data_IF_433154989173
#
_entry.id   IF_433154989173
#
_cell.length_a   1.000
_cell.length_b   1.000
_cell.length_c   1.000
_cell.angle_alpha   90.00
_cell.angle_beta   90.00
_cell.angle_gamma   90.00
#
_symmetry.space_group_name_H-M   'P 1'
#
loop_
_entity.id
_entity.type
_entity.pdbx_description
1 polymer ?
#
# COMPACT_ATOMS: atom_id res chain seq x y z
N UNK A 1 -28.30 8.50 -1.71
CA UNK A 1 -27.85 6.82 -1.06
C UNK A 1 -29.02 6.19 -0.40
N UNK A 2 -28.72 5.18 -0.21
CA UNK A 2 -28.99 4.03 0.28
C UNK A 2 -28.59 4.04 1.80
N UNK A 3 -29.75 4.13 2.90
CA UNK A 3 -29.23 3.80 4.47
C UNK A 3 -27.99 3.47 4.38
N UNK A 4 -28.38 1.95 4.23
CA UNK A 4 -26.92 0.88 4.38
C UNK A 4 -25.95 1.25 3.77
N UNK A 5 -25.70 1.81 2.57
CA UNK A 5 -24.37 2.23 2.30
C UNK A 5 -24.23 3.20 2.89
N UNK A 6 -25.08 4.82 3.20
CA UNK A 6 -24.32 5.45 4.05
C UNK A 6 -24.04 5.35 5.46
N UNK A 7 -24.60 4.12 6.22
CA UNK A 7 -24.08 3.43 7.43
C UNK A 7 -22.12 3.16 7.39
N UNK A 8 -21.49 3.08 5.92
CA UNK A 8 -20.10 2.39 5.73
C UNK A 8 -19.72 3.56 5.89
N UNK A 9 -20.11 4.95 5.69
CA UNK A 9 -19.40 6.22 5.81
C UNK A 9 -19.27 6.40 7.36
N UNK A 10 -20.34 6.49 8.26
CA UNK A 10 -20.70 7.00 9.61
C UNK A 10 -19.69 6.24 10.48
N UNK A 11 -19.26 6.65 11.38
CA UNK A 11 -18.23 5.91 12.51
C UNK A 11 -18.10 6.88 13.99
N UNK A 12 -18.02 6.36 14.73
CA UNK A 12 -18.37 7.02 16.13
C UNK A 12 -16.65 7.08 16.66
N UNK A 13 -16.54 8.91 17.37
CA UNK A 13 -15.42 9.32 17.97
C UNK A 13 -14.80 8.13 19.37
N UNK A 14 -14.94 7.61 19.64
CA UNK A 14 -14.84 6.51 20.39
C UNK A 14 -14.33 5.28 20.06
N UNK A 15 -13.99 4.90 18.65
CA UNK A 15 -13.66 3.75 18.01
C UNK A 15 -12.34 3.93 17.69
N UNK A 16 -11.55 2.89 17.25
CA UNK A 16 -9.80 3.42 17.28
C UNK A 16 -9.77 3.10 16.02
N UNK A 17 -8.64 3.73 15.27
CA UNK A 17 -7.91 4.16 14.13
C UNK A 17 -7.65 2.72 13.09
N UNK A 18 -7.57 1.24 13.91
CA UNK A 18 -8.08 0.03 13.90
C UNK A 18 -9.09 -0.02 12.83
N UNK A 19 -10.23 0.34 13.60
CA UNK A 19 -11.48 -0.11 13.22
C UNK A 19 -11.77 1.34 12.21
N UNK A 20 -11.56 2.28 11.91
CA UNK A 20 -11.56 3.27 11.09
C UNK A 20 -11.12 2.94 9.42
N UNK A 21 -9.75 2.39 9.50
CA UNK A 21 -8.97 1.83 8.41
C UNK A 21 -10.08 0.48 7.52
N UNK A 22 -10.08 0.01 8.45
CA UNK A 22 -10.74 -1.47 7.85
C UNK A 22 -12.46 -0.94 7.27
N UNK A 23 -13.28 0.40 7.86
CA UNK A 23 -14.08 0.76 7.68
C UNK A 23 -13.70 1.98 6.11
N UNK A 24 -12.51 2.35 6.33
CA UNK A 24 -12.33 3.53 4.73
C UNK A 24 -11.62 1.91 3.84
N UNK A 25 -11.22 0.92 4.07
CA UNK A 25 -11.18 0.12 3.47
C UNK A 25 -12.45 -0.69 2.41
N UNK A 26 -13.30 -0.88 3.60
CA UNK A 26 -14.89 -1.27 2.95
C UNK A 26 -15.40 -0.43 1.70
N UNK A 27 -15.19 0.63 2.09
CA UNK A 27 -15.85 1.74 1.50
C UNK A 27 -15.15 2.13 0.40
N UNK A 28 -13.62 2.10 0.16
CA UNK A 28 -12.58 2.44 -1.03
C UNK A 28 -12.87 4.00 -1.37
N UNK A 29 -13.38 4.82 -0.07
CA UNK A 29 -13.42 6.02 -1.14
C UNK A 29 -12.40 7.09 0.02
N UNK A 30 -11.27 6.34 1.12
CA UNK A 30 -10.64 7.13 1.69
C UNK A 30 -11.01 7.50 2.86
N UNK A 31 -12.14 8.01 3.43
CA UNK A 31 -12.87 8.78 3.73
C UNK A 31 -13.93 8.50 4.83
N UNK A 32 -13.82 8.86 6.08
CA UNK A 32 -14.94 8.74 7.23
C UNK A 32 -15.94 10.05 7.97
N UNK A 33 -16.88 9.73 8.24
CA UNK A 33 -17.19 10.53 8.74
C UNK A 33 -17.86 10.66 10.09
N UNK A 34 -17.43 11.36 11.04
CA UNK A 34 -17.64 10.85 12.52
C UNK A 34 -18.77 11.44 13.21
N UNK A 35 -20.07 11.19 13.23
CA UNK A 35 -21.53 11.53 13.97
C UNK A 35 -21.40 10.87 15.83
N UNK A 36 -21.78 11.50 16.30
CA UNK A 36 -22.61 11.94 17.87
C UNK A 36 -23.39 10.53 17.33
N UNK A 37 -23.91 9.65 18.94
CA UNK A 37 -25.16 8.85 19.03
C UNK A 37 -26.53 9.74 18.00
N UNK A 38 -26.82 10.60 18.05
CA UNK A 38 -27.65 11.32 17.41
C UNK A 38 -27.53 11.51 15.50
N UNK A 39 -26.31 10.68 15.64
CA UNK A 39 -25.94 10.68 14.11
C UNK A 39 -25.74 12.07 13.57
N UNK A 40 -25.30 13.35 14.21
CA UNK A 40 -24.44 14.46 14.09
C UNK A 40 -23.68 14.61 14.10
N UNK A 41 -23.17 15.40 12.78
CA UNK A 41 -21.78 15.59 12.05
C UNK A 41 -21.03 16.57 13.38
N UNK A 42 -19.46 14.91 13.90
CA UNK A 42 -19.21 16.07 14.63
C UNK A 42 -17.51 16.55 14.27
N UNK A 43 -17.08 15.42 12.86
CA UNK A 43 -15.86 15.56 12.58
C UNK A 43 -15.69 14.11 11.18
N UNK A 44 -14.35 14.68 10.58
CA UNK A 44 -14.13 13.77 9.73
C UNK A 44 -12.65 13.61 9.52
N UNK A 45 -12.41 11.78 9.18
CA UNK A 45 -11.09 11.29 8.96
C UNK A 45 -11.05 10.83 7.90
N UNK A 46 -10.26 10.93 7.27
CA UNK A 46 -9.29 10.38 5.71
C UNK A 46 -8.08 9.49 6.03
N UNK A 47 -8.19 8.53 5.17
CA UNK A 47 -7.04 8.01 5.11
C UNK A 47 -5.69 8.71 5.60
N UNK A 48 -5.12 9.61 4.54
CA UNK A 48 -4.17 10.72 5.03
C UNK A 48 -3.83 11.20 6.75
N UNK A 49 -5.17 10.99 7.08
CA UNK A 49 -4.86 12.06 8.47
C UNK A 49 -4.54 10.96 9.38
N UNK A 50 -5.19 9.27 9.53
CA UNK A 50 -4.75 8.00 9.65
C UNK A 50 -3.13 7.70 9.76
N UNK A 51 -2.91 8.31 8.33
CA UNK A 51 -1.39 7.99 8.36
C UNK A 51 -0.31 8.75 8.71
N UNK A 52 -0.65 9.84 8.85
CA UNK A 52 -0.08 11.01 9.58
C UNK A 52 0.17 10.42 10.72
N UNK A 53 -0.36 10.27 11.54
CA UNK A 53 -0.78 9.73 13.04
C UNK A 53 0.02 8.52 12.99
N UNK A 54 0.16 7.73 12.27
CA UNK A 54 1.09 6.34 12.04
C UNK A 54 2.02 6.82 11.97
N UNK A 55 2.64 7.12 10.75
CA UNK A 55 3.95 7.92 11.32
C UNK A 55 4.32 8.47 12.44
N UNK A 56 3.56 9.17 12.69
CA UNK A 56 3.79 10.26 14.30
C UNK A 56 4.10 9.27 15.45
N UNK A 57 3.28 8.55 15.60
CA UNK A 57 2.97 7.75 16.49
C UNK A 57 3.14 6.06 16.94
N UNK A 58 3.26 5.30 15.77
CA UNK A 58 3.54 4.50 15.59
C UNK A 58 1.97 3.88 16.31
N UNK A 59 0.96 4.73 17.44
CA UNK A 59 -0.51 4.02 17.78
C UNK A 59 -1.32 3.74 17.17
N UNK A 60 -2.09 2.06 16.91
CA UNK A 60 -2.96 2.12 16.10
C UNK A 60 -4.09 1.58 17.54
N UNK A 61 -3.79 1.79 18.65
CA UNK A 61 -5.39 1.56 19.34
C UNK A 61 -5.61 3.16 19.82
N UNK A 62 -5.39 4.12 19.11
CA UNK A 62 -6.14 5.51 19.73
C UNK A 62 -7.28 5.78 19.16
N UNK A 63 -8.58 6.20 19.70
CA UNK A 63 -9.38 6.58 19.66
C UNK A 63 -9.24 7.82 18.46
N UNK A 64 -10.09 7.37 17.61
CA UNK A 64 -10.29 8.96 16.35
C UNK A 64 -10.97 10.18 16.39
N UNK A 65 -11.15 10.23 17.83
CA UNK A 65 -11.43 11.54 18.41
C UNK A 65 -10.18 12.23 18.29
N UNK A 66 -9.28 12.02 18.73
CA UNK A 66 -8.04 12.25 18.93
C UNK A 66 -7.17 12.83 18.08
N UNK A 67 -7.49 12.24 16.54
CA UNK A 67 -6.52 12.97 15.13
C UNK A 67 -7.73 13.17 13.97
N UNK A 68 -9.33 13.26 14.35
CA UNK A 68 -10.28 13.72 13.47
C UNK A 68 -10.38 15.33 13.01
N UNK A 69 -10.60 15.52 11.64
CA UNK A 69 -10.80 16.64 11.48
C UNK A 69 -12.47 17.04 12.54
N UNK A 70 -12.05 18.47 12.65
CA UNK A 70 -13.47 18.51 13.79
C UNK A 70 -14.10 19.76 13.03
N UNK A 71 -13.81 19.98 11.89
CA UNK A 71 -14.40 21.26 11.53
C UNK A 71 -14.50 20.88 9.74
N UNK A 72 -15.36 19.29 9.42
CA UNK A 72 -15.08 19.29 7.91
C UNK A 72 -16.54 19.71 7.20
N UNK A 73 -15.87 19.94 6.19
CA UNK A 73 -16.96 21.11 5.56
C UNK A 73 -18.33 20.07 4.47
N UNK A 74 -19.36 20.68 4.69
CA UNK A 74 -20.82 20.13 4.63
C UNK A 74 -21.72 20.92 3.95
N UNK A 75 -22.82 20.47 3.45
CA UNK A 75 -23.50 21.34 3.11
C UNK A 75 -25.22 21.07 3.04
N UNK A 76 -26.22 22.07 3.51
CA UNK A 76 -27.32 21.43 4.23
C UNK A 76 -28.26 21.27 2.67
N UNK A 77 -29.16 20.43 3.07
CA UNK A 77 -30.17 19.69 1.75
C UNK A 77 -30.51 20.64 0.76
N UNK A 78 -30.87 22.26 1.55
CA UNK A 78 -31.29 23.09 0.63
C UNK A 78 -30.12 23.53 -0.21
N UNK A 79 -28.70 23.23 0.01
CA UNK A 79 -27.89 23.90 -0.76
C UNK A 79 -27.05 23.12 -1.63
N UNK A 80 -27.54 21.92 -1.74
CA UNK A 80 -27.13 20.78 -3.08
C UNK A 80 -26.83 21.08 -4.16
N UNK A 81 -27.33 22.18 -4.38
CA UNK A 81 -26.59 22.67 -5.94
C UNK A 81 -25.68 23.87 -5.97
N UNK A 82 -24.84 24.22 -4.36
CA UNK A 82 -23.71 24.18 -4.83
C UNK A 82 -22.58 23.62 -3.93
N UNK A 83 -23.09 22.22 -4.26
CA UNK A 83 -22.36 20.98 -3.71
C UNK A 83 -20.58 21.07 -4.28
N UNK A 84 -20.93 20.77 -5.60
CA UNK A 84 -19.98 20.67 -6.56
C UNK A 84 -18.80 22.06 -5.92
N UNK A 85 -19.07 23.47 -6.09
CA UNK A 85 -18.77 24.91 -6.14
C UNK A 85 -17.86 24.64 -4.73
N UNK A 86 -18.60 24.25 -3.46
CA UNK A 86 -17.83 23.81 -2.12
C UNK A 86 -16.48 22.63 -2.74
N UNK A 87 -16.73 21.87 -2.90
CA UNK A 87 -15.70 20.65 -3.40
C UNK A 87 -14.62 20.78 -3.91
N UNK A 88 -15.31 21.77 -4.65
CA UNK A 88 -13.63 22.57 -5.84
C UNK A 88 -13.02 23.54 -4.80
N UNK A 89 -13.61 24.40 -4.64
CA UNK A 89 -12.97 25.79 -3.57
C UNK A 89 -12.13 25.05 -2.75
N UNK A 90 -12.80 23.53 -2.34
CA UNK A 90 -11.86 23.19 -0.97
C UNK A 90 -10.84 21.86 -1.23
N UNK A 91 -11.05 21.73 -2.54
CA UNK A 91 -9.98 20.46 -3.02
C UNK A 91 -10.51 19.47 -2.18
N UNK A 92 -12.23 19.01 -2.11
CA UNK A 92 -12.67 18.10 -1.42
C UNK A 92 -13.46 16.82 -2.17
N UNK A 93 -13.21 15.21 -2.11
CA UNK A 93 -13.67 14.61 -2.69
C UNK A 93 -15.10 13.80 -2.45
N UNK A 94 -15.40 14.39 -0.89
CA UNK A 94 -16.68 14.07 -0.72
C UNK A 94 -17.17 15.01 0.46
N UNK A 95 -18.57 15.10 0.33
CA UNK A 95 -19.14 15.97 0.85
C UNK A 95 -20.20 15.76 1.74
N UNK A 96 -20.39 15.69 2.78
CA UNK A 96 -21.60 15.41 3.63
C UNK A 96 -23.00 16.29 3.52
N UNK A 97 -24.21 15.63 3.65
CA UNK A 97 -25.02 16.64 2.86
C UNK A 97 -25.69 16.32 4.47
N UNK A 98 -26.61 17.68 5.11
CA UNK A 98 -27.33 17.39 6.41
C UNK A 98 -28.62 18.00 6.39
N UNK A 99 -29.54 17.67 6.80
CA UNK A 99 -30.30 17.92 7.47
C UNK A 99 -30.30 19.04 8.33
N UNK A 100 -31.39 19.33 8.51
CA UNK A 100 -31.76 21.48 9.30
C UNK A 100 -31.75 20.55 10.87
N UNK A 101 -31.45 19.57 10.99
CA UNK A 101 -30.60 18.74 12.76
C UNK A 101 -29.09 19.00 12.59
N UNK A 102 -29.02 18.94 11.64
CA UNK A 102 -27.50 18.40 11.27
C UNK A 102 -26.93 17.23 11.15
N UNK A 103 -28.01 16.35 11.15
CA UNK A 103 -27.82 14.90 10.47
C UNK A 103 -26.89 14.50 9.69
N UNK A 104 -26.35 13.93 9.31
CA UNK A 104 -25.54 13.11 7.86
C UNK A 104 -27.25 12.36 7.17
N UNK A 105 -27.36 12.89 6.01
CA UNK A 105 -28.87 11.95 5.48
C UNK A 105 -27.95 11.96 3.92
N UNK A 106 -27.13 12.23 3.37
CA UNK A 106 -26.52 11.73 1.73
C UNK A 106 -25.27 11.82 1.80
N UNK A 107 -23.93 12.02 1.08
CA UNK A 107 -22.78 11.97 0.85
C UNK A 107 -22.47 12.01 -0.65
N UNK A 108 -21.82 13.35 -1.24
CA UNK A 108 -21.89 13.25 -2.27
C UNK A 108 -20.12 13.31 -2.47
N UNK A 109 -19.70 12.56 -3.63
CA UNK A 109 -18.82 12.27 -4.13
C UNK A 109 -18.48 12.99 -5.46
N UNK A 110 -16.97 14.01 -5.65
CA UNK A 110 -16.79 14.55 -6.35
C UNK A 110 -17.15 13.40 -7.62
N UNK A 111 -17.08 13.54 -8.85
CA UNK A 111 -17.43 13.11 -10.05
C UNK A 111 -15.79 12.36 -10.74
N UNK A 112 -15.58 11.29 -11.35
CA UNK A 112 -14.70 10.88 -11.61
C UNK A 112 -13.94 11.45 -12.72
N UNK A 113 -14.15 12.92 -13.10
CA UNK A 113 -13.21 13.36 -14.34
C UNK A 113 -12.26 12.53 -14.65
N UNK A 114 -11.63 11.79 -15.49
CA UNK A 114 -10.39 11.74 -16.41
C UNK A 114 -9.24 12.80 -16.10
N UNK A 115 -8.54 11.79 -14.79
CA UNK A 115 -7.04 12.85 -14.08
C UNK A 115 -7.05 13.50 -15.34
N UNK A 116 -7.04 15.01 -15.01
CA UNK A 116 -5.87 16.04 -15.59
C UNK A 116 -5.06 16.21 -14.35
N UNK A 117 -3.97 16.15 -15.07
CA UNK A 117 -2.94 16.01 -13.97
C UNK A 117 -2.83 17.20 -12.96
N UNK A 118 -2.77 16.60 -11.80
CA UNK A 118 -2.80 17.57 -10.46
C UNK A 118 -1.44 18.30 -10.62
N UNK A 119 -2.07 19.85 -10.83
CA UNK A 119 -0.51 20.80 -11.02
C UNK A 119 -0.13 20.87 -9.18
N UNK A 120 1.38 20.22 -9.63
CA UNK A 120 2.24 19.92 -8.46
C UNK A 120 2.25 18.25 -8.30
N UNK A 121 1.86 17.62 -8.96
CA UNK A 121 2.30 15.94 -9.22
C UNK A 121 3.86 15.83 -9.50
N UNK A 122 4.35 15.30 -8.28
CA UNK A 122 5.76 14.84 -8.28
C UNK A 122 6.07 13.61 -9.45
N UNK A 123 6.66 13.98 -10.68
CA UNK A 123 6.45 13.16 -11.32
C UNK A 123 7.28 12.14 -11.06
N UNK A 124 7.37 10.83 -11.05
CA UNK A 124 8.21 10.20 -11.05
C UNK A 124 8.94 9.50 -12.63
N UNK A 125 8.87 10.22 -13.28
CA UNK A 125 9.29 10.03 -14.80
C UNK A 125 11.10 9.39 -14.56
N UNK A 126 11.90 10.15 -13.84
CA UNK A 126 13.04 10.04 -13.44
C UNK A 126 13.52 8.88 -12.28
N UNK A 127 12.69 8.05 -11.79
CA UNK A 127 12.59 7.70 -10.73
C UNK A 127 13.02 6.03 -10.96
N UNK A 128 14.08 5.49 -11.06
CA UNK A 128 14.80 3.98 -10.86
C UNK A 128 13.59 2.67 -10.45
N UNK A 129 13.09 2.00 -11.17
CA UNK A 129 12.11 0.83 -10.54
C UNK A 129 13.10 -0.30 -10.34
N UNK A 130 13.30 -0.92 -9.43
CA UNK A 130 14.04 -2.13 -9.85
C UNK A 130 12.88 -3.29 -8.95
N UNK A 131 12.43 -4.36 -10.18
CA UNK A 131 11.66 -5.36 -9.74
C UNK A 131 12.72 -6.58 -9.56
N UNK A 132 12.66 -7.10 -8.46
CA UNK A 132 13.33 -8.19 -8.32
C UNK A 132 12.37 -9.88 -8.87
N UNK A 133 12.95 -10.50 -9.34
CA UNK A 133 12.89 -11.34 -10.30
C UNK A 133 13.27 -12.68 -10.53
N UNK A 134 14.21 -12.66 -9.72
CA UNK A 134 15.22 -14.08 -9.30
C UNK A 134 15.12 -15.15 -8.70
N UNK A 135 13.63 -14.72 -8.09
CA UNK A 135 13.20 -16.20 -7.20
C UNK A 135 12.78 -17.28 -8.30
N UNK A 136 12.67 -18.35 -7.45
CA UNK A 136 11.95 -19.72 -7.87
C UNK A 136 10.25 -19.92 -7.52
N UNK A 137 10.09 -19.35 -6.75
CA UNK A 137 8.63 -19.27 -6.32
C UNK A 137 8.24 -20.85 -6.05
N UNK A 138 8.84 -21.33 -5.12
CA UNK A 138 8.31 -22.90 -5.29
C UNK A 138 7.51 -23.02 -3.98
N UNK A 139 6.56 -21.74 -3.33
CA UNK A 139 5.68 -21.51 -2.57
C UNK A 139 4.00 -21.68 -3.93
N UNK A 140 4.51 -21.60 -4.92
CA UNK A 140 3.58 -21.55 -5.98
C UNK A 140 3.44 -23.21 -7.10
N UNK A 141 4.31 -24.13 -6.47
CA UNK A 141 4.35 -25.09 -7.53
C UNK A 141 2.77 -25.63 -7.23
N UNK A 142 2.73 -26.50 -8.57
CA UNK A 142 3.45 -27.07 -9.97
C UNK A 142 3.25 -26.07 -10.67
N UNK A 143 2.98 -24.70 -10.79
CA UNK A 143 2.67 -23.56 -11.92
C UNK A 143 4.34 -23.09 -12.18
N UNK A 144 5.34 -23.09 -10.78
CA UNK A 144 6.78 -22.47 -11.29
C UNK A 144 7.48 -23.61 -11.39
N UNK A 145 7.03 -24.80 -11.63
CA UNK A 145 7.77 -25.67 -12.24
C UNK A 145 7.68 -24.94 -14.07
N UNK A 146 6.92 -24.71 -14.63
CA UNK A 146 7.01 -24.68 -16.03
C UNK A 146 6.82 -22.96 -15.82
N UNK A 147 6.42 -21.70 -15.42
CA UNK A 147 6.33 -20.63 -15.71
C UNK A 147 7.35 -19.74 -14.52
N UNK A 148 8.27 -18.87 -15.03
CA UNK A 148 8.47 -18.05 -13.87
C UNK A 148 7.88 -17.65 -13.14
N UNK A 149 7.80 -17.34 -12.05
CA UNK A 149 7.11 -16.38 -10.77
C UNK A 149 6.45 -14.92 -11.75
N UNK A 150 7.18 -14.13 -12.17
CA UNK A 150 7.11 -13.20 -12.91
C UNK A 150 5.95 -13.41 -14.19
N UNK A 151 6.14 -14.06 -14.82
CA UNK A 151 5.49 -14.81 -15.65
C UNK A 151 3.77 -15.28 -15.56
N UNK A 152 3.10 -15.65 -14.30
CA UNK A 152 2.26 -16.31 -13.92
C UNK A 152 0.96 -15.00 -14.12
N UNK A 153 0.37 -15.19 -14.73
CA UNK A 153 -0.98 -14.53 -15.48
C UNK A 153 -1.64 -14.19 -14.04
N UNK A 154 -1.92 -12.87 -14.04
CA UNK A 154 -3.39 -12.45 -13.36
C UNK A 154 -4.46 -12.20 -14.10
N UNK A 155 -5.22 -12.46 -14.47
CA UNK A 155 -6.11 -12.55 -15.87
C UNK A 155 -5.67 -12.86 -17.01
N UNK A 156 -5.52 -11.99 -17.77
CA UNK A 156 -4.92 -12.03 -19.09
C UNK A 156 -3.59 -11.36 -19.26
N UNK A 157 -2.67 -10.48 -18.50
CA UNK A 157 -1.31 -10.32 -18.21
C UNK A 157 -0.61 -11.07 -17.24
N UNK A 158 0.63 -11.27 -17.38
CA UNK A 158 1.73 -11.41 -16.17
C UNK A 158 1.30 -10.46 -15.34
N UNK A 159 1.85 -10.81 -13.97
CA UNK A 159 1.78 -10.02 -12.72
C UNK A 159 2.81 -9.07 -12.78
N UNK A 160 4.11 -9.37 -13.48
CA UNK A 160 5.23 -8.34 -13.53
C UNK A 160 4.95 -7.48 -14.69
N UNK A 161 3.97 -7.60 -15.62
CA UNK A 161 3.61 -6.84 -16.35
C UNK A 161 2.34 -5.96 -15.66
N UNK A 162 2.00 -6.46 -15.11
CA UNK A 162 0.38 -5.37 -13.91
C UNK A 162 1.97 -4.46 -13.22
N UNK A 163 2.56 -4.76 -12.32
CA UNK A 163 3.56 -4.04 -11.62
C UNK A 163 4.23 -2.60 -12.66
N UNK A 164 4.95 -3.19 -13.40
CA UNK A 164 4.93 -1.98 -14.40
C UNK A 164 4.29 -1.45 -15.06
N UNK A 165 3.14 -1.81 -15.52
CA UNK A 165 1.47 -0.79 -15.82
C UNK A 165 1.23 0.19 -14.43
N UNK A 166 1.53 -0.32 -13.47
CA UNK A 166 1.24 1.09 -12.14
C UNK A 166 2.13 1.56 -11.84
N UNK A 167 3.44 1.31 -12.58
CA UNK A 167 4.40 2.34 -12.01
C UNK A 167 4.22 3.62 -13.35
N UNK A 168 4.09 2.76 -15.04
CA UNK A 168 3.95 3.78 -15.92
C UNK A 168 2.69 4.82 -15.76
N UNK A 169 1.70 4.21 -15.02
CA UNK A 169 0.51 4.83 -14.60
C UNK A 169 0.82 6.48 -14.09
N UNK A 170 2.10 6.35 -13.22
CA UNK A 170 2.87 7.81 -12.27
C UNK A 170 3.85 8.52 -12.94
N UNK A 171 4.21 7.72 -14.61
CA UNK A 171 5.47 8.52 -15.26
C UNK A 171 6.51 7.82 -15.21
N UNK A 172 6.89 6.48 -14.53
CA UNK A 172 8.31 5.54 -14.98
C UNK A 172 8.20 5.21 -15.81
N UNK A 173 9.61 5.37 -16.22
CA UNK A 173 10.14 5.13 -17.55
C UNK A 173 11.29 3.87 -17.74
N UNK A 174 12.23 4.13 -16.53
CA UNK A 174 13.25 3.42 -15.80
C UNK A 174 13.26 2.11 -15.13
N UNK A 175 13.41 1.02 -15.94
CA UNK A 175 12.85 -0.06 -15.03
C UNK A 175 14.13 -1.15 -15.55
N UNK A 176 14.50 -1.53 -14.25
CA UNK A 176 15.59 -2.65 -14.15
C UNK A 176 14.89 -4.14 -13.65
N UNK A 177 15.05 -4.95 -14.27
CA UNK A 177 15.12 -6.42 -13.48
C UNK A 177 15.57 -7.56 -13.23
N UNK A 178 15.91 -7.88 -11.74
CA UNK A 178 16.98 -8.71 -11.59
C UNK A 178 16.56 -10.14 -11.65
N UNK A 179 16.83 -10.92 -11.93
CA UNK A 179 16.79 -12.31 -13.36
C UNK A 179 17.82 -13.05 -12.78
N UNK A 180 17.22 -14.70 -12.39
CA UNK A 180 18.14 -15.91 -12.06
C UNK A 180 17.24 -16.65 -12.87
N UNK A 181 16.54 -17.23 -12.25
CA UNK A 181 15.65 -18.49 -12.06
C UNK A 181 14.86 -18.24 -13.69
N UNK A 182 14.75 -19.36 -14.67
CA UNK A 182 14.38 -18.96 -16.27
C UNK A 182 14.26 -18.10 -16.33
N UNK A 183 15.20 -17.34 -16.78
CA UNK A 183 15.54 -15.67 -16.87
C UNK A 183 15.07 -15.66 -18.48
N UNK A 184 15.65 -16.84 -19.22
CA UNK A 184 15.84 -16.31 -20.63
C UNK A 184 13.92 -16.29 -21.06
N UNK A 185 12.70 -16.91 -20.28
CA UNK A 185 11.44 -17.06 -20.68
C UNK A 185 11.31 -15.63 -20.16
N UNK A 186 11.46 -14.94 -19.07
CA UNK A 186 11.28 -13.57 -18.76
C UNK A 186 11.84 -12.42 -19.71
N UNK A 187 12.97 -12.61 -20.47
CA UNK A 187 13.23 -11.59 -21.50
C UNK A 187 12.44 -12.35 -22.65
N UNK A 188 12.57 -13.18 -22.97
CA UNK A 188 11.31 -13.29 -24.42
C UNK A 188 10.11 -12.96 -24.00
N UNK A 189 9.22 -13.13 -23.40
CA UNK A 189 8.04 -12.07 -23.07
C UNK A 189 7.96 -11.13 -23.33
N UNK A 190 8.99 -10.47 -22.94
CA UNK A 190 9.11 -8.47 -22.50
C UNK A 190 9.91 -8.29 -23.78
N UNK A 191 10.37 -9.12 -24.37
CA UNK A 191 11.06 -8.57 -25.81
C UNK A 191 10.29 -8.85 -27.22
N UNK A 192 9.44 -10.04 -27.00
CA UNK A 192 8.47 -10.45 -28.38
C UNK A 192 7.28 -9.83 -28.30
N UNK A 193 6.56 -9.24 -27.28
CA UNK A 193 5.62 -8.39 -27.33
C UNK A 193 5.90 -6.71 -26.91
N UNK A 194 5.72 -5.75 -28.29
CA UNK A 194 5.69 -4.47 -28.66
C UNK A 194 5.54 -3.66 -27.56
N UNK A 195 6.25 -3.40 -26.78
CA UNK A 195 6.12 -2.31 -25.08
C UNK A 195 6.72 -0.78 -25.96
N UNK A 196 6.47 -0.05 -25.16
CA UNK A 196 6.75 1.27 -25.57
C UNK A 196 7.48 1.70 -24.35
N UNK A 197 8.12 0.58 -23.24
CA UNK A 197 9.07 0.63 -22.22
C UNK A 197 10.25 -0.17 -22.43
N UNK A 198 11.16 -0.06 -21.88
CA UNK A 198 11.93 -0.76 -21.54
C UNK A 198 12.68 -1.44 -20.57
N UNK A 199 13.07 -2.67 -20.38
CA UNK A 199 13.69 -3.20 -19.13
C UNK A 199 14.92 -3.78 -19.30
N UNK A 200 16.07 -3.44 -18.27
CA UNK A 200 17.66 -3.26 -17.84
C UNK A 200 17.33 -4.65 -17.28
N UNK A 201 18.31 -5.77 -17.96
CA UNK A 201 18.06 -7.36 -16.83
C UNK A 201 19.61 -7.17 -15.67
N UNK A 202 19.32 -7.10 -15.14
CA UNK A 202 20.43 -7.48 -14.18
C UNK A 202 20.65 -8.66 -14.15
N UNK A 203 21.57 -9.62 -14.57
CA UNK A 203 21.82 -11.14 -14.25
C UNK A 203 22.00 -11.53 -13.20
N UNK A 204 21.86 -12.34 -11.78
CA UNK A 204 22.02 -12.68 -11.11
C UNK A 204 23.17 -14.63 -11.39
N UNK A 205 23.74 -14.73 -11.22
CA UNK A 205 25.01 -15.86 -11.51
C UNK A 205 24.38 -17.20 -10.59
N UNK A 206 24.07 -16.62 -9.09
CA UNK A 206 23.45 -17.15 -8.02
C UNK A 206 22.31 -16.53 -6.97
N UNK A 207 21.87 -17.54 -6.07
CA UNK A 207 20.87 -16.54 -5.87
C UNK A 207 21.32 -15.41 -4.76
N UNK A 208 20.87 -14.17 -4.88
CA UNK A 208 21.32 -13.46 -3.85
C UNK A 208 20.41 -12.81 -3.05
N UNK A 209 19.93 -13.13 -2.53
CA UNK A 209 18.35 -12.72 -1.65
C UNK A 209 17.76 -11.77 -2.51
N UNK A 210 16.82 -10.80 -1.69
CA UNK A 210 16.30 -9.66 -2.21
C UNK A 210 16.66 -8.08 -2.03
N UNK A 211 18.25 -8.28 -1.79
CA UNK A 211 18.96 -6.74 -1.73
C UNK A 211 20.24 -7.49 -2.42
N UNK A 212 20.71 -8.35 -2.45
CA UNK A 212 22.46 -8.53 -2.90
C UNK A 212 22.23 -8.75 -4.36
N UNK A 213 21.29 -8.51 -4.94
CA UNK A 213 21.40 -8.42 -6.75
C UNK A 213 21.47 -6.91 -7.06
N UNK A 214 20.78 -5.98 -5.84
CA UNK A 214 21.24 -4.49 -6.37
C UNK A 214 22.63 -4.06 -6.40
N UNK A 215 23.01 -4.84 -5.75
CA UNK A 215 25.08 -4.91 -6.07
C UNK A 215 25.24 -5.32 -7.41
N UNK A 216 24.65 -5.40 -8.17
CA UNK A 216 25.40 -5.90 -9.66
C UNK A 216 24.45 -4.91 -10.76
N UNK A 217 23.77 -3.76 -10.08
CA UNK A 217 23.44 -2.79 -11.26
C UNK A 217 24.91 -1.80 -10.88
N UNK A 218 24.65 -1.70 -12.47
CA UNK A 218 26.46 -1.28 -12.34
C UNK A 218 26.42 0.78 -12.73
N UNK A 219 25.05 0.86 -13.31
CA UNK A 219 24.71 2.46 -13.10
C UNK A 219 24.57 3.10 -11.74
N UNK A 220 24.86 4.62 -11.63
CA UNK A 220 24.63 5.27 -10.23
C UNK A 220 23.29 5.80 -10.80
N UNK A 221 22.76 5.66 -9.57
CA UNK A 221 21.34 6.12 -9.73
C UNK A 221 21.36 7.78 -8.60
N UNK A 222 21.38 8.85 -9.40
CA UNK A 222 21.45 10.01 -9.35
C UNK A 222 19.89 10.95 -7.79
N UNK A 223 18.92 9.82 -7.76
CA UNK A 223 18.19 9.71 -6.79
C UNK A 223 17.56 8.50 -6.08
N UNK A 224 16.82 8.98 -5.30
CA UNK A 224 16.22 7.58 -4.57
C UNK A 224 15.38 6.89 -5.66
N UNK A 225 15.61 5.37 -5.23
CA UNK A 225 15.01 4.10 -6.32
C UNK A 225 13.90 3.46 -5.43
N UNK A 226 13.08 2.60 -6.52
CA UNK A 226 11.85 2.57 -5.85
C UNK A 226 12.37 0.32 -5.79
N UNK A 227 12.46 -0.43 -4.74
CA UNK A 227 12.45 -1.81 -5.06
C UNK A 227 11.14 -2.36 -5.07
N UNK A 228 11.29 -3.50 -5.51
CA UNK A 228 9.40 -4.04 -5.17
C UNK A 228 9.93 -5.02 -5.65
N UNK A 229 9.18 -6.41 -5.00
CA UNK A 229 9.11 -8.00 -5.07
C UNK A 229 8.33 -7.76 -6.38
N UNK A 230 8.57 -9.02 -7.76
CA UNK A 230 7.73 -9.33 -8.60
C UNK A 230 6.42 -10.15 -8.48
N UNK A 231 5.69 -10.18 -7.34
CA UNK A 231 4.65 -10.89 -7.29
C UNK A 231 3.89 -9.97 -5.86
N UNK A 232 3.99 -8.86 -5.93
CA UNK A 232 3.11 -7.71 -5.27
C UNK A 232 2.51 -6.74 -5.78
N UNK A 233 1.29 -6.31 -6.00
CA UNK A 233 0.69 -4.92 -6.50
C UNK A 233 0.14 -3.97 -4.97
N UNK A 234 0.79 -3.09 -5.47
CA UNK A 234 0.27 -2.43 -4.24
C UNK A 234 -0.70 -1.38 -4.68
N UNK A 235 -2.03 -0.87 -4.30
CA UNK A 235 -2.74 0.39 -4.45
C UNK A 235 -2.77 1.61 -3.91
N UNK A 236 -1.82 1.92 -3.77
CA UNK A 236 -1.53 3.50 -3.19
C UNK A 236 -1.11 4.53 -3.70
N UNK A 237 -0.44 5.86 -3.54
CA UNK A 237 -0.39 6.62 -4.44
C UNK A 237 1.04 6.95 -4.53
N UNK A 238 1.81 6.14 -5.45
CA UNK A 238 3.57 5.82 -5.32
C UNK A 238 3.62 7.47 -5.40
N UNK A 239 3.20 8.81 -5.78
CA UNK A 239 4.11 9.88 -5.62
C UNK A 239 3.98 10.13 -3.76
N UNK A 240 2.90 9.82 -3.22
CA UNK A 240 2.58 10.43 -1.80
C UNK A 240 3.94 9.26 -1.19
N UNK A 241 3.92 8.27 -1.56
CA UNK A 241 5.25 7.20 -0.88
C UNK A 241 6.60 7.95 -1.14
N UNK A 242 6.90 8.50 -2.44
CA UNK A 242 8.11 8.72 -2.25
C UNK A 242 8.58 9.92 -1.95
N UNK A 243 7.58 10.98 -2.27
CA UNK A 243 7.51 12.33 -1.69
C UNK A 243 7.85 12.25 0.34
N UNK A 244 7.02 11.42 0.90
CA UNK A 244 7.37 10.84 1.98
C UNK A 244 8.73 10.46 2.56
N UNK A 245 9.18 9.52 1.28
CA UNK A 245 10.62 9.08 1.34
C UNK A 245 11.45 10.08 1.77
N UNK A 246 11.21 11.50 0.80
CA UNK A 246 12.25 12.57 0.50
C UNK A 246 12.27 14.03 1.97
N UNK A 247 10.95 13.72 2.23
CA UNK A 247 10.67 14.92 3.08
C UNK A 247 10.95 14.37 4.35
N UNK A 248 10.73 13.36 4.76
CA UNK A 248 11.05 12.44 6.17
C UNK A 248 13.19 12.33 6.19
N UNK A 249 13.65 12.52 4.92
CA UNK A 249 14.35 11.99 5.42
C UNK A 249 15.22 11.00 5.62
N UNK A 250 14.48 9.97 5.37
CA UNK A 250 14.69 8.46 5.87
C UNK A 250 15.64 8.20 4.77
N UNK A 251 16.78 7.07 4.81
CA UNK A 251 17.49 6.57 3.94
C UNK A 251 17.37 5.26 3.14
N UNK A 252 16.62 4.30 4.06
CA UNK A 252 15.66 3.41 3.19
C UNK A 252 13.96 3.64 3.87
N UNK A 253 12.95 3.36 3.09
CA UNK A 253 11.59 3.27 3.82
C UNK A 253 10.81 2.27 3.17
N UNK A 254 10.15 1.48 4.36
CA UNK A 254 9.55 0.21 3.85
C UNK A 254 8.01 0.76 4.00
N UNK A 255 7.55 0.27 2.82
CA UNK A 255 6.11 0.15 2.50
C UNK A 255 5.36 -1.09 3.59
N UNK A 256 4.59 -0.61 4.11
CA UNK A 256 4.18 -1.38 5.24
C UNK A 256 2.91 -1.77 5.33
N UNK A 257 1.96 -3.06 5.16
CA UNK A 257 0.57 -3.29 4.84
C UNK A 257 -0.08 -3.49 6.25
N UNK A 258 -0.97 -2.88 6.78
CA UNK A 258 -1.84 -3.39 7.75
C UNK A 258 -2.47 -4.80 8.06
N UNK A 259 -2.01 -5.81 8.65
CA UNK A 259 -2.65 -7.27 8.23
C UNK A 259 -3.16 -7.45 10.00
N UNK A 260 -4.82 -7.67 9.59
CA UNK A 260 -5.19 -7.93 10.59
C UNK A 260 -5.26 -9.80 11.22
N UNK A 261 -5.10 -10.79 12.23
CA UNK A 261 -4.85 -11.90 12.19
C UNK A 261 -5.46 -12.11 13.39
N UNK A 262 -7.08 -12.58 13.50
CA UNK A 262 -8.00 -13.33 14.04
C UNK A 262 -7.11 -14.72 14.78
N UNK A 263 -7.20 -14.82 16.23
CA UNK A 263 -6.87 -16.07 16.33
C UNK A 263 -8.18 -16.76 16.88
N UNK A 264 -8.17 -17.57 16.55
CA UNK A 264 -9.51 -18.15 15.89
C UNK A 264 -10.14 -18.90 17.48
N UNK A 265 -9.40 -18.89 18.98
CA UNK A 265 -9.77 -19.49 19.95
C UNK A 265 -9.69 -18.22 21.00
N UNK A 266 -9.91 -18.88 21.91
CA UNK A 266 -9.83 -17.86 23.50
C UNK A 266 -8.32 -17.66 23.24
N UNK A 267 -7.92 -16.63 23.72
CA UNK A 267 -6.17 -16.28 24.09
C UNK A 267 -6.38 -16.35 25.80
N UNK A 268 -5.74 -17.02 26.78
CA UNK A 268 -5.52 -17.10 28.29
C UNK A 268 -4.31 -16.40 28.55
N UNK A 269 -4.21 -14.98 29.01
CA UNK A 269 -3.45 -14.59 29.86
C UNK A 269 -2.93 -15.08 31.60
N UNK A 270 -1.60 -15.64 31.56
CA UNK A 270 -1.33 -16.00 32.81
C UNK A 270 -0.34 -15.74 33.51
N UNK A 271 0.03 -15.85 35.20
CA UNK A 271 1.02 -15.31 35.51
C UNK A 271 1.74 -16.26 36.26
N UNK A 272 2.36 -16.10 36.76
CA UNK A 272 3.32 -17.16 37.30
C UNK A 272 2.49 -17.82 38.08
N UNK A 273 3.25 -19.17 38.19
CA UNK A 273 2.37 -20.28 39.08
C UNK A 273 0.58 -20.93 38.10
N UNK A 274 1.19 -20.69 37.05
CA UNK A 274 0.01 -20.97 36.10
C UNK A 274 -1.47 -20.03 36.51
N UNK A 275 -1.35 -19.31 37.59
CA UNK A 275 -2.59 -18.62 37.75
C UNK A 275 -3.37 -17.63 36.76
N UNK A 276 -4.64 -18.05 35.89
CA UNK A 276 -5.16 -17.41 34.86
C UNK A 276 -5.33 -16.20 35.07
N UNK A 277 -5.06 -14.61 34.77
CA UNK A 277 -5.29 -13.09 34.83
C UNK A 277 -6.51 -12.76 33.84
N UNK A 278 -6.30 -13.10 32.71
CA UNK A 278 -7.67 -13.08 31.96
C UNK A 278 -7.53 -13.70 30.73
N UNK A 279 -8.70 -13.87 30.41
CA UNK A 279 -9.22 -14.58 28.38
C UNK A 279 -9.85 -13.82 27.71
N UNK A 280 -9.34 -13.82 26.60
CA UNK A 280 -9.96 -12.95 25.48
C UNK A 280 -10.63 -13.51 24.15
N UNK A 281 -11.50 -13.49 23.78
CA UNK A 281 -12.48 -14.17 23.04
C UNK A 281 -12.17 -14.13 21.57
N UNK A 282 -11.13 -15.17 20.81
CA UNK A 282 -11.34 -14.72 19.59
C UNK A 282 -10.28 -13.17 18.90
N UNK A 283 -9.11 -12.96 19.65
CA UNK A 283 -8.79 -11.22 19.99
C UNK A 283 -8.24 -11.32 18.53
N UNK A 284 -7.95 -10.07 18.08
CA UNK A 284 -8.07 -9.82 16.64
C UNK A 284 -6.92 -8.81 16.92
N UNK A 285 -5.43 -9.55 16.37
CA UNK A 285 -4.45 -8.24 16.40
C UNK A 285 -4.14 -8.14 15.27
N UNK A 286 -3.35 -6.96 15.44
CA UNK A 286 -2.62 -6.06 14.06
C UNK A 286 -1.43 -5.98 14.15
N UNK A 287 -0.69 -6.00 12.64
CA UNK A 287 0.36 -5.96 12.80
C UNK A 287 0.57 -4.77 11.48
N UNK A 288 1.74 -3.91 11.73
CA UNK A 288 2.26 -3.63 10.09
C UNK A 288 3.39 -4.71 9.64
N UNK A 289 3.06 -5.26 8.41
CA UNK A 289 4.26 -6.69 7.80
C UNK A 289 4.61 -5.59 6.81
N UNK A 290 5.75 -6.08 6.21
CA UNK A 290 6.79 -5.77 5.03
C UNK A 290 5.99 -6.52 3.77
N UNK A 291 5.34 -5.58 3.03
CA UNK A 291 5.14 -5.72 1.74
C UNK A 291 6.13 -5.89 0.69
N UNK A 292 7.15 -6.18 0.98
CA UNK A 292 8.48 -6.08 -0.10
C UNK A 292 8.58 -5.17 -1.24
N UNK A 293 8.33 -3.99 -0.83
CA UNK A 293 8.14 -2.34 -1.96
C UNK A 293 9.12 -1.55 -0.71
N UNK A 294 10.29 -0.72 -1.18
CA UNK A 294 10.90 -0.22 -0.81
C UNK A 294 11.09 0.96 -1.23
N UNK A 295 12.10 2.33 -1.10
CA UNK A 295 12.32 3.29 -1.47
C UNK A 295 13.80 3.64 -0.85
N UNK A 296 14.95 3.39 -1.33
CA UNK A 296 16.34 3.43 -1.00
C UNK A 296 17.12 4.42 -1.96
N UNK A 297 17.79 5.09 -0.98
CA UNK A 297 19.07 6.24 -1.10
C UNK A 297 19.76 5.36 -2.01
N UNK A 298 20.82 6.18 -2.83
CA UNK A 298 21.23 5.32 -4.24
C UNK A 298 22.69 4.96 -3.44
N UNK A 299 23.12 5.18 -2.41
CA UNK A 299 24.48 5.17 -1.51
C UNK A 299 24.44 3.58 -1.00
N UNK A 300 23.12 3.08 -0.58
CA UNK A 300 23.02 1.92 0.19
C UNK A 300 23.23 0.97 -0.67
N UNK A 301 22.99 1.15 -2.09
CA UNK A 301 23.46 0.05 -3.36
C UNK A 301 25.22 -0.51 -2.92
N UNK A 302 25.70 0.37 -2.52
CA UNK A 302 27.59 -0.01 -2.38
C UNK A 302 27.70 0.02 -0.66
N UNK A 303 26.80 -0.47 -0.36
CA UNK A 303 26.62 -1.33 1.16
C UNK A 303 26.44 -2.40 0.99
N UNK A 304 25.87 -2.99 0.48
CA UNK A 304 25.14 -4.27 0.24
C UNK A 304 26.60 -4.92 -0.04
N UNK A 305 27.14 -6.13 0.55
CA UNK A 305 28.16 -6.91 0.07
C UNK A 305 28.33 -7.52 -1.44
N UNK A 306 29.44 -7.51 -1.83
CA UNK A 306 29.45 -8.14 -3.50
C UNK A 306 28.92 -9.37 -2.99
N UNK A 307 28.47 -10.07 -3.92
CA UNK A 307 28.60 -11.47 -4.33
C UNK A 307 28.06 -12.36 -3.01
N UNK A 308 26.97 -11.73 -2.15
CA UNK A 308 26.71 -12.33 -0.90
C UNK A 308 25.27 -12.32 -0.77
N UNK A 309 24.67 -13.74 -0.59
CA UNK A 309 23.41 -13.95 -0.25
C UNK A 309 22.99 -12.59 0.74
N UNK A 310 21.77 -11.95 0.44
CA UNK A 310 21.79 -10.84 0.81
C UNK A 310 19.90 -10.41 1.08
N UNK A 311 19.41 -9.96 2.15
CA UNK A 311 18.24 -9.54 2.08
C UNK A 311 17.64 -7.78 2.56
N UNK A 312 17.02 -7.83 2.40
CA UNK A 312 16.43 -6.28 2.23
C UNK A 312 16.06 -5.99 4.08
N UNK A 313 16.20 -7.48 4.70
CA UNK A 313 15.97 -7.18 5.68
C UNK A 313 17.42 -7.33 6.61
N UNK A 314 18.30 -7.83 6.61
CA UNK A 314 19.83 -7.74 6.72
C UNK A 314 20.39 -5.88 6.42
N UNK A 315 19.92 -5.67 5.07
CA UNK A 315 20.29 -4.48 4.97
C UNK A 315 19.55 -3.38 6.15
N UNK A 316 18.11 -3.67 6.68
CA UNK A 316 17.43 -2.94 7.27
C UNK A 316 18.06 -3.08 8.87
N UNK A 317 18.58 -4.02 9.33
CA UNK A 317 18.63 -4.05 10.10
C UNK A 317 20.20 -3.97 10.58
N UNK A 318 21.26 -3.69 9.72
CA UNK A 318 22.41 -3.40 9.97
C UNK A 318 22.19 -1.85 9.78
N UNK A 319 21.31 -1.03 9.18
CA UNK A 319 21.05 0.61 9.02
C UNK A 319 20.48 0.71 10.31
N UNK A 320 19.28 0.10 11.23
CA UNK A 320 18.97 0.34 12.75
C UNK A 320 20.31 0.23 13.58
N UNK A 321 21.06 -0.74 13.25
CA UNK A 321 22.26 -0.88 14.08
C UNK A 321 22.82 0.23 14.56
N UNK A 322 23.63 0.73 13.32
CA UNK A 322 23.75 1.88 12.70
C UNK A 322 23.15 3.34 13.44
N UNK A 323 22.16 3.22 13.38
CA UNK A 323 21.26 4.33 14.28
C UNK A 323 21.25 4.65 13.11
N UNK A 324 21.16 4.63 12.13
CA UNK A 324 20.39 5.53 10.57
C UNK A 324 19.10 5.30 10.27
N UNK A 325 18.79 6.61 9.66
CA UNK A 325 17.25 6.68 9.67
C UNK A 325 16.55 5.75 8.54
N UNK A 326 15.95 4.69 9.14
CA UNK A 326 14.88 3.67 8.28
C UNK A 326 13.60 4.44 8.66
N UNK A 327 12.35 4.32 7.66
CA UNK A 327 11.50 4.43 7.95
C UNK A 327 10.27 4.03 7.50
N UNK A 328 9.37 3.88 7.89
CA UNK A 328 7.66 2.76 7.36
C UNK A 328 6.70 3.73 6.59
N UNK A 329 6.43 3.57 5.77
CA UNK A 329 5.02 4.17 5.27
C UNK A 329 4.01 3.50 5.20
N UNK A 330 3.22 3.21 6.20
CA UNK A 330 1.59 2.95 6.31
C UNK A 330 0.85 2.52 5.14
N UNK A 331 0.18 1.62 4.33
CA UNK A 331 -0.65 1.15 3.55
C UNK A 331 -1.78 0.32 4.32
N UNK A 332 -3.18 0.38 3.82
CA UNK A 332 -4.25 -0.64 4.24
C UNK A 332 -3.88 -1.99 4.22
N UNK A 333 -4.91 -2.85 4.56
CA UNK A 333 -4.40 -4.11 4.18
C UNK A 333 -5.22 -4.48 3.01
N UNK A 334 -6.00 -3.54 2.33
CA UNK A 334 -6.94 -4.05 1.02
C UNK A 334 -6.17 -3.25 -0.09
N UNK A 335 -5.37 -2.80 0.16
CA UNK A 335 -4.12 -1.52 -0.64
C UNK A 335 -2.87 -2.95 -1.06
N UNK A 336 -2.57 -3.91 0.21
CA UNK A 336 -1.48 -4.94 -0.35
C UNK A 336 -1.98 -6.20 -1.15
N UNK A 337 -1.80 -6.72 -2.53
CA UNK A 337 -2.08 -7.81 -2.99
C UNK A 337 -0.47 -8.85 -3.23
N UNK A 338 -0.53 -9.94 -2.75
CA UNK A 338 0.56 -10.30 -2.21
C UNK A 338 -0.33 -11.88 -3.24
N UNK A 339 0.94 -12.11 -4.69
CA UNK A 339 0.50 -13.38 -4.94
C UNK A 339 1.21 -14.66 -4.52
N UNK A 340 1.70 -14.68 -2.93
CA UNK A 340 2.79 -15.69 -2.42
C UNK A 340 2.37 -16.87 -2.57
N UNK A 341 0.70 -17.04 -2.54
CA UNK A 341 0.16 -18.55 -2.37
C UNK A 341 -0.98 -18.62 -3.26
N UNK A 342 -1.50 -19.77 -3.67
CA UNK A 342 -3.04 -19.67 -4.74
C UNK A 342 -4.30 -18.66 -4.34
N UNK A 343 -4.33 -19.04 -2.76
CA UNK A 343 -5.84 -18.44 -2.22
C UNK A 343 -5.42 -16.78 -2.20
N UNK A 344 -4.12 -16.22 -2.25
CA UNK A 344 -4.05 -14.87 -2.67
C UNK A 344 -4.33 -14.46 -3.87
N UNK A 345 -3.96 -15.44 -4.84
CA UNK A 345 -4.01 -15.65 -6.56
C UNK A 345 -5.12 -15.03 -6.79
N UNK A 346 -6.49 -15.71 -6.53
CA UNK A 346 -7.82 -15.77 -6.92
C UNK A 346 -8.27 -14.29 -5.99
N UNK A 347 -7.76 -14.02 -5.14
CA UNK A 347 -8.34 -13.29 -3.93
C UNK A 347 -8.00 -11.70 -4.99
N UNK A 348 -6.78 -11.51 -5.55
CA UNK A 348 -5.91 -10.83 -5.83
C UNK A 348 -6.93 -10.87 -7.76
N UNK A 349 -7.52 -12.21 -8.29
CA UNK A 349 -7.91 -11.70 -9.48
C UNK A 349 -9.59 -11.29 -9.50
N UNK A 350 -10.14 -11.29 -8.22
CA UNK A 350 -10.88 -10.84 -7.94
C UNK A 350 -11.25 -9.18 -7.61
N UNK A 351 -10.39 -8.77 -6.77
CA UNK A 351 -10.23 -7.84 -6.35
C UNK A 351 -9.77 -6.97 -8.07
N UNK A 352 -9.06 -7.21 -8.83
CA UNK A 352 -8.86 -6.82 -10.07
C UNK A 352 -10.45 -6.53 -10.62
N UNK A 353 -11.33 -7.38 -10.55
CA UNK A 353 -12.40 -7.21 -11.25
C UNK A 353 -12.25 -8.06 -13.01
N UNK A 354 -11.16 -8.68 -12.56
CA UNK A 354 -10.99 -10.10 -13.35
C UNK A 354 -11.77 -10.98 -13.31
N UNK A 355 -13.53 -11.04 -14.29
CA UNK A 355 -13.94 -12.42 -14.40
C UNK A 355 -13.41 -13.53 -15.32
N UNK A 356 -12.94 -14.53 -14.76
CA UNK A 356 -12.73 -15.91 -15.62
C UNK A 356 -13.88 -16.08 -16.00
N UNK A 357 -14.04 -15.82 -17.33
CA UNK A 357 -15.04 -16.08 -18.56
C UNK A 357 -14.77 -17.66 -18.55
#
# INVERSE_FOLDING_TARGET
MKTEQLMTFLISPEQTIVEAMQKIDANAKGILFITNTDRKLIGAITDGDIRRWLIKTGNLQEQISRLMNRNPKSVYRREVASAQDVMRRYSITALPVLNSKGIVIDILFEQEQKTEVREGSLSLDKVPVVIMAGGKGTRLYPYTKILPKPLIPIGDIPIMERIIDKFRDVGVTDFYATVNYRKNMIKSYFTDTAKDYEIKYVEENQPLGTAGSLRLIEEDFEQPFIVTNCDILIHADYEDIYRYHRESGNELTIVSALKNIVVPYGVIHSSENGAVQSMEEKPKLSYFVNTGMYILNPELKKEIPEDTFYHMTDLTDKLLKENRKVGMYPISEDSFLDMGEFEEMHRMEKKLDLKSE
#
